data_IF_100813256839
#
_entry.id   IF_100813256839
#
_cell.length_a   1.000
_cell.length_b   1.000
_cell.length_c   1.000
_cell.angle_alpha   90.00
_cell.angle_beta   90.00
_cell.angle_gamma   90.00
#
_symmetry.space_group_name_H-M   'P 1'
#
loop_
_entity.id
_entity.type
_entity.pdbx_description
1 polymer ?
#
# COMPACT_ATOMS: atom_id res chain seq x y z
N UNK A 1 -24.71 30.57 -0.52
CA UNK A 1 -24.51 28.81 -1.47
C UNK A 1 -23.11 28.82 -1.14
N UNK A 2 -22.35 28.27 -0.44
CA UNK A 2 -21.39 27.99 -0.43
C UNK A 2 -21.45 26.41 -1.70
N UNK A 3 -19.93 26.00 -1.50
CA UNK A 3 -19.88 24.66 -1.77
C UNK A 3 -18.65 24.53 -3.12
N UNK A 4 -19.07 24.80 -4.61
CA UNK A 4 -18.99 24.67 -6.07
C UNK A 4 -17.28 24.64 -5.61
N UNK A 5 -16.59 25.82 -5.24
CA UNK A 5 -15.55 26.10 -5.35
C UNK A 5 -14.57 25.21 -4.51
N UNK A 6 -15.42 24.98 -3.27
CA UNK A 6 -14.75 24.10 -2.10
C UNK A 6 -14.79 22.49 -2.70
N UNK A 7 -15.83 22.47 -3.14
CA UNK A 7 -15.77 21.20 -4.10
C UNK A 7 -14.49 20.46 -5.33
N UNK A 8 -14.86 21.81 -6.19
CA UNK A 8 -13.75 22.15 -6.61
C UNK A 8 -12.00 21.92 -6.07
N UNK A 9 -11.94 22.43 -5.20
CA UNK A 9 -10.81 22.38 -4.70
C UNK A 9 -10.26 21.09 -3.87
N UNK A 10 -11.12 20.54 -3.73
CA UNK A 10 -10.60 19.30 -2.88
C UNK A 10 -10.79 18.07 -4.06
N UNK A 11 -11.51 17.80 -5.07
CA UNK A 11 -11.11 17.20 -6.17
C UNK A 11 -9.64 17.67 -6.80
N UNK A 12 -9.82 18.85 -6.73
CA UNK A 12 -8.24 19.16 -7.31
C UNK A 12 -6.98 18.45 -6.18
N UNK A 13 -7.41 18.58 -5.02
CA UNK A 13 -6.50 18.09 -4.00
C UNK A 13 -6.08 16.25 -4.21
N UNK A 14 -7.51 15.94 -4.43
CA UNK A 14 -7.32 14.16 -4.70
C UNK A 14 -6.69 14.02 -5.62
N UNK A 15 -6.69 14.65 -6.74
CA UNK A 15 -6.01 14.15 -8.15
C UNK A 15 -4.67 14.64 -8.31
N UNK A 16 -4.27 15.71 -7.21
CA UNK A 16 -2.65 15.74 -7.27
C UNK A 16 -2.65 14.62 -6.18
N UNK A 17 -3.21 14.41 -5.20
CA UNK A 17 -1.90 13.50 -4.34
C UNK A 17 -2.69 11.88 -4.97
N UNK A 18 -3.29 11.91 -6.23
CA UNK A 18 -3.00 10.40 -6.94
C UNK A 18 -2.00 10.38 -8.26
N UNK A 19 -1.76 11.72 -8.68
CA UNK A 19 -0.85 12.09 -9.54
C UNK A 19 0.76 11.72 -8.85
N UNK A 20 0.90 12.40 -7.42
CA UNK A 20 1.81 12.12 -6.27
C UNK A 20 1.96 10.31 -6.16
N UNK A 21 1.14 9.75 -5.82
CA UNK A 21 1.15 8.41 -5.57
C UNK A 21 1.57 7.84 -6.98
N UNK A 22 0.64 7.74 -8.24
CA UNK A 22 0.95 7.31 -9.36
C UNK A 22 2.96 7.53 -9.70
N UNK A 23 3.19 8.91 -9.77
CA UNK A 23 4.72 8.98 -9.98
C UNK A 23 5.56 8.19 -8.67
N UNK A 24 4.88 8.18 -7.41
CA UNK A 24 6.21 7.31 -6.56
C UNK A 24 5.78 5.64 -6.74
N UNK A 25 5.08 5.23 -6.97
CA UNK A 25 4.57 3.70 -7.61
C UNK A 25 5.71 3.78 -8.96
N UNK A 26 5.44 4.51 -9.86
CA UNK A 26 6.53 4.57 -11.09
C UNK A 26 8.15 4.61 -10.97
N UNK A 27 8.22 5.75 -10.10
CA UNK A 27 10.17 5.61 -9.20
C UNK A 27 10.14 4.77 -8.68
N UNK A 28 9.64 3.95 -7.79
CA UNK A 28 10.12 3.03 -6.75
C UNK A 28 10.10 1.76 -8.15
N UNK A 29 8.97 1.63 -9.06
CA UNK A 29 9.39 0.48 -9.88
C UNK A 29 11.23 0.35 -10.54
N UNK A 30 11.52 1.75 -10.82
CA UNK A 30 12.75 2.25 -11.43
C UNK A 30 13.80 2.17 -10.68
N UNK A 31 13.70 1.98 -9.23
CA UNK A 31 14.86 1.51 -8.62
C UNK A 31 15.21 -0.04 -8.92
N UNK A 32 16.40 -0.32 -8.81
CA UNK A 32 16.68 -1.53 -8.34
C UNK A 32 17.17 -1.92 -7.24
N UNK A 33 16.15 -2.88 -6.78
CA UNK A 33 15.71 -3.28 -5.62
C UNK A 33 14.87 -2.85 -4.85
N UNK A 34 14.06 -1.89 -4.99
CA UNK A 34 12.99 -1.45 -4.55
C UNK A 34 11.75 -1.78 -5.11
N UNK A 35 12.04 -1.81 -6.21
CA UNK A 35 10.64 -2.63 -6.93
C UNK A 35 10.40 -3.68 -6.56
N UNK A 36 11.39 -4.85 -6.75
CA UNK A 36 11.78 -5.90 -6.22
C UNK A 36 10.68 -5.96 -4.75
N UNK A 37 10.62 -5.64 -4.48
CA UNK A 37 10.07 -5.28 -2.64
C UNK A 37 8.07 -5.64 -2.61
N UNK A 38 7.91 -4.96 -3.88
CA UNK A 38 6.38 -5.43 -4.09
C UNK A 38 5.84 -6.15 -4.95
N UNK A 39 7.35 -6.29 -5.97
CA UNK A 39 7.22 -7.90 -6.62
C UNK A 39 6.46 -9.07 -5.83
N UNK A 40 7.23 -8.89 -4.58
CA UNK A 40 6.76 -10.19 -3.34
C UNK A 40 5.91 -9.84 -2.52
N UNK A 41 5.13 -9.06 -2.54
CA UNK A 41 3.46 -8.51 -1.90
C UNK A 41 2.52 -9.27 -2.79
N UNK A 42 2.00 -10.71 -2.70
CA UNK A 42 0.92 -11.30 -3.04
C UNK A 42 1.77 -12.09 -3.94
N UNK A 43 2.69 -12.79 -3.49
CA UNK A 43 4.04 -14.04 -4.07
C UNK A 43 4.17 -14.67 -2.81
N UNK A 44 3.41 -14.67 -1.51
CA UNK A 44 4.03 -15.36 -0.25
C UNK A 44 3.63 -16.56 -0.76
N UNK A 45 4.19 -17.62 -1.05
CA UNK A 45 3.93 -19.01 -0.34
C UNK A 45 2.68 -19.00 0.80
N UNK A 46 1.21 -19.62 0.41
CA UNK A 46 0.53 -18.80 1.34
C UNK A 46 -0.68 -18.08 1.19
N UNK A 47 -0.10 -17.25 0.06
CA UNK A 47 -1.28 -16.47 -0.58
C UNK A 47 -1.98 -17.05 -1.27
N UNK A 48 -3.21 -17.10 -1.77
CA UNK A 48 -3.92 -18.02 -2.31
C UNK A 48 -4.68 -16.90 -3.59
N UNK A 49 -4.21 -17.39 -4.82
CA UNK A 49 -4.15 -16.71 -6.17
C UNK A 49 -4.78 -17.49 -6.64
N UNK A 50 -6.17 -17.20 -7.15
CA UNK A 50 -7.20 -18.31 -7.97
C UNK A 50 -7.74 -17.01 -9.27
N UNK A 51 -6.80 -17.47 -10.35
CA UNK A 51 -7.15 -16.72 -11.79
C UNK A 51 -7.72 -17.63 -12.72
N UNK A 52 -9.29 -17.29 -13.35
CA UNK A 52 -9.44 -17.60 -13.74
C UNK A 52 -10.04 -17.05 -15.18
N UNK A 53 -10.47 -16.76 -16.40
CA UNK A 53 -10.79 -16.43 -17.52
C UNK A 53 -11.32 -15.22 -17.75
N UNK A 54 -12.50 -15.27 -16.94
CA UNK A 54 -13.16 -14.02 -16.38
C UNK A 54 -13.46 -13.31 -14.59
N UNK A 55 -12.37 -14.48 -14.01
CA UNK A 55 -12.64 -14.05 -12.63
C UNK A 55 -11.01 -14.51 -11.91
N UNK A 56 -10.90 -13.56 -11.12
CA UNK A 56 -9.09 -13.00 -10.27
C UNK A 56 -9.97 -12.90 -9.00
N UNK A 57 -9.73 -14.27 -8.14
CA UNK A 57 -9.81 -13.68 -6.85
C UNK A 57 -8.38 -14.01 -6.07
N UNK A 58 -7.89 -13.23 -5.29
CA UNK A 58 -6.98 -12.78 -4.40
C UNK A 58 -7.00 -12.92 -2.87
N UNK A 59 -6.73 -13.45 -1.64
CA UNK A 59 -6.60 -13.79 -0.98
C UNK A 59 -4.82 -13.69 -0.12
N UNK A 60 -4.81 -12.58 0.57
CA UNK A 60 -3.10 -12.54 0.93
C UNK A 60 -3.30 -13.05 2.77
N UNK A 61 -3.21 -14.69 2.70
CA UNK A 61 -2.91 -14.67 4.05
C UNK A 61 -1.91 -14.19 4.75
N UNK A 62 -1.00 -15.54 3.97
CA UNK A 62 0.37 -14.55 4.60
C UNK A 62 1.13 -13.32 4.74
N UNK A 63 0.38 -12.73 3.74
CA UNK A 63 1.29 -10.97 2.93
C UNK A 63 0.39 -10.50 4.47
N UNK A 64 -0.88 -11.23 4.81
CA UNK A 64 -1.45 -10.04 6.44
C UNK A 64 -0.80 -10.73 7.66
N UNK A 65 -0.40 -11.61 7.58
CA UNK A 65 0.41 -12.46 9.01
C UNK A 65 1.76 -11.59 9.07
N UNK A 66 2.46 -11.77 8.28
CA UNK A 66 3.45 -10.98 7.95
C UNK A 66 3.83 -9.36 8.21
N UNK A 67 2.61 -8.60 7.59
CA UNK A 67 2.35 -7.61 7.93
C UNK A 67 1.54 -7.10 9.44
N UNK A 68 0.98 -7.90 10.06
CA UNK A 68 1.05 -7.88 11.11
C UNK A 68 1.93 -7.97 12.26
N UNK A 69 2.77 -8.78 12.25
CA UNK A 69 3.67 -9.23 13.13
C UNK A 69 4.78 -8.03 12.95
N UNK A 70 4.84 -7.61 11.92
CA UNK A 70 6.03 -6.00 11.68
C UNK A 70 5.38 -5.14 11.71
N UNK A 71 4.20 -4.64 11.92
CA UNK A 71 3.18 -3.33 12.56
C UNK A 71 3.52 -3.34 14.19
N UNK A 72 2.91 -4.80 14.60
CA UNK A 72 3.42 -5.13 16.01
C UNK A 72 4.74 -4.77 16.27
N UNK A 73 5.57 -5.53 16.16
CA UNK A 73 6.60 -5.01 16.33
C UNK A 73 7.65 -3.55 16.24
N UNK A 74 6.92 -2.76 15.05
CA UNK A 74 7.37 -1.60 15.12
C UNK A 74 6.55 -0.68 16.39
N UNK A 75 5.63 -1.01 16.78
CA UNK A 75 4.65 -0.39 17.67
C UNK A 75 5.51 -0.79 19.28
N UNK A 76 6.16 -1.69 19.06
CA UNK A 76 6.94 -2.49 20.33
C UNK A 76 8.01 -1.51 20.21
N UNK A 77 8.77 -1.28 19.17
CA UNK A 77 10.18 -0.56 19.35
C UNK A 77 9.79 0.73 19.77
N UNK A 78 8.40 1.45 18.98
CA UNK A 78 8.56 2.85 19.32
C UNK A 78 7.91 2.69 20.10
N UNK A 79 6.93 2.09 21.13
CA UNK A 79 6.57 2.22 22.44
C UNK A 79 7.54 1.67 23.45
N UNK A 80 8.72 1.14 23.08
CA UNK A 80 10.06 1.15 23.72
C UNK A 80 10.75 2.59 23.86
N UNK A 81 10.69 2.94 22.82
CA UNK A 81 12.08 4.10 22.65
C UNK A 81 11.06 5.05 23.85
N UNK A 82 9.72 5.34 23.53
CA UNK A 82 9.08 6.58 24.11
C UNK A 82 8.78 5.96 25.40
N UNK A 83 9.04 5.44 26.22
CA UNK A 83 9.36 4.51 27.63
C UNK A 83 10.32 4.87 28.14
N UNK A 84 11.30 5.48 27.55
CA UNK A 84 12.66 5.66 28.05
C UNK A 84 12.42 7.01 28.22
#
# INVERSE_FOLDING_TARGET
MPEWSTFGKILIGIGLGIVVLGVLFVVVDRIPGLGNLFSWLGKLPGDISIKRDNFSFYFPIATSIVLSILLSLLFYLVGWLFRR
#
